data_IF_142784967350
#
_entry.id   IF_142784967350
#
_cell.length_a   1.000
_cell.length_b   1.000
_cell.length_c   1.000
_cell.angle_alpha   90.00
_cell.angle_beta   90.00
_cell.angle_gamma   90.00
#
_symmetry.space_group_name_H-M   'P 1'
#
loop_
_entity.id
_entity.type
_entity.pdbx_description
1 polymer ?
#
# COMPACT_ATOMS: atom_id res chain seq x y z
N UNK A 1 21.82 3.14 -8.56
CA UNK A 1 20.21 4.08 -8.56
C UNK A 1 19.63 4.55 -7.26
N UNK A 2 19.66 3.28 -6.29
CA UNK A 2 19.22 3.56 -4.90
C UNK A 2 20.33 4.98 -4.45
N UNK A 3 21.26 4.72 -4.84
CA UNK A 3 22.59 5.33 -3.56
C UNK A 3 22.00 6.94 -4.37
N UNK A 4 21.73 7.48 -5.71
CA UNK A 4 21.26 8.75 -6.16
C UNK A 4 20.43 9.13 -5.65
N UNK A 5 19.36 8.24 -5.19
CA UNK A 5 18.16 8.40 -4.58
C UNK A 5 18.11 9.14 -3.58
N UNK A 6 18.57 8.61 -2.27
CA UNK A 6 19.10 8.27 -1.07
C UNK A 6 19.79 10.18 -0.86
N UNK A 7 21.13 10.07 -1.72
CA UNK A 7 21.80 11.81 -1.73
C UNK A 7 20.85 12.93 -2.10
N UNK A 8 19.56 12.61 -2.81
CA UNK A 8 19.07 13.63 -3.65
C UNK A 8 18.26 14.09 -2.41
N UNK A 9 17.48 13.18 -2.05
CA UNK A 9 16.52 13.13 -0.45
C UNK A 9 17.11 13.49 0.35
N UNK A 10 18.42 13.18 1.00
CA UNK A 10 19.02 13.78 1.79
C UNK A 10 19.44 15.41 1.87
N UNK A 11 19.26 15.65 0.44
CA UNK A 11 19.32 17.67 0.40
C UNK A 11 18.19 18.30 0.24
N UNK A 12 17.24 17.31 0.55
CA UNK A 12 15.39 18.28 0.70
C UNK A 12 15.61 17.98 2.17
N UNK A 13 15.70 17.20 2.63
CA UNK A 13 15.34 16.88 4.36
C UNK A 13 15.57 18.05 4.98
N UNK A 14 17.02 18.92 4.72
CA UNK A 14 16.95 20.14 5.48
C UNK A 14 15.99 21.53 5.50
N UNK A 15 15.70 21.14 3.73
CA UNK A 15 14.82 22.16 3.06
C UNK A 15 13.22 22.23 3.80
N UNK A 16 12.93 21.02 4.03
CA UNK A 16 11.43 20.54 4.07
C UNK A 16 11.12 20.65 5.82
N UNK A 17 12.54 20.19 6.61
CA UNK A 17 12.69 20.47 7.65
C UNK A 17 12.55 21.62 8.62
N UNK A 18 13.59 23.02 7.26
CA UNK A 18 13.40 24.18 7.87
C UNK A 18 12.20 24.75 7.57
N UNK A 19 10.85 24.01 6.45
CA UNK A 19 9.89 24.84 6.14
C UNK A 19 8.77 23.90 7.27
N UNK A 20 9.09 22.73 8.35
CA UNK A 20 8.11 22.73 9.19
C UNK A 20 8.27 22.83 10.09
N UNK A 21 9.30 23.75 10.54
CA UNK A 21 10.07 24.38 11.83
C UNK A 21 9.60 25.87 11.49
N UNK A 22 9.44 26.53 10.56
CA UNK A 22 8.88 27.48 10.77
C UNK A 22 7.51 28.14 10.49
N UNK A 23 6.50 26.72 10.21
CA UNK A 23 4.66 26.63 9.69
C UNK A 23 4.38 26.71 11.21
N UNK A 24 4.87 26.48 12.74
CA UNK A 24 3.90 26.04 13.80
C UNK A 24 3.22 27.45 14.00
N UNK A 25 3.94 28.24 13.61
CA UNK A 25 3.07 29.75 14.13
C UNK A 25 1.90 29.82 13.27
N UNK A 26 1.75 29.22 12.02
CA UNK A 26 0.95 29.95 11.12
C UNK A 26 -0.47 28.46 11.37
N UNK A 27 0.01 27.64 11.88
CA UNK A 27 -1.11 26.30 12.25
C UNK A 27 -1.73 26.82 14.03
N UNK A 28 -0.73 27.11 15.03
CA UNK A 28 -1.15 27.77 16.37
C UNK A 28 -2.26 29.12 15.92
N UNK A 29 -2.56 29.83 15.22
CA UNK A 29 -2.48 31.28 14.91
C UNK A 29 -4.70 31.16 14.56
N UNK A 30 -4.46 29.68 14.86
CA UNK A 30 -5.97 29.55 14.65
C UNK A 30 -7.12 29.03 15.60
N UNK A 31 -6.43 28.85 17.13
CA UNK A 31 -7.24 28.74 18.24
C UNK A 31 -8.58 29.58 18.33
N UNK A 32 -8.76 30.93 17.61
CA UNK A 32 -8.82 31.62 18.18
C UNK A 32 -10.28 32.38 17.03
N UNK A 33 -11.10 31.70 16.42
CA UNK A 33 -12.17 31.93 15.82
C UNK A 33 -12.95 31.82 14.50
N UNK A 34 -13.75 30.87 14.29
CA UNK A 34 -14.04 30.31 13.60
C UNK A 34 -13.96 29.34 12.18
N UNK A 35 -14.61 28.21 12.17
CA UNK A 35 -14.11 27.29 10.83
C UNK A 35 -13.79 28.34 9.76
N UNK A 36 -12.53 27.86 9.29
CA UNK A 36 -12.38 28.21 8.22
C UNK A 36 -11.90 27.64 7.16
N UNK A 37 -12.68 26.30 7.04
CA UNK A 37 -12.67 25.00 6.41
C UNK A 37 -14.05 25.12 5.50
N UNK A 38 -14.07 24.67 4.62
CA UNK A 38 -15.50 23.90 4.03
C UNK A 38 -16.09 23.10 4.15
N UNK A 39 -17.26 23.23 5.09
CA UNK A 39 -17.97 22.34 5.57
C UNK A 39 -18.40 21.35 4.30
N UNK A 40 -18.71 20.31 4.62
CA UNK A 40 -18.87 19.24 3.87
C UNK A 40 -20.06 18.75 3.38
N UNK A 41 -21.08 19.57 4.35
CA UNK A 41 -22.84 20.15 3.71
C UNK A 41 -22.69 21.34 3.05
N UNK A 42 -21.92 21.97 2.37
CA UNK A 42 -21.78 22.97 1.32
C UNK A 42 -21.75 22.47 0.27
N UNK A 43 -20.67 21.04 0.14
CA UNK A 43 -20.66 20.65 -0.90
C UNK A 43 -21.69 19.14 -2.03
N UNK A 44 -21.81 19.88 -2.94
CA UNK A 44 -23.16 18.97 -3.61
C UNK A 44 -22.16 18.06 -4.57
N UNK A 45 -23.03 17.00 -4.48
CA UNK A 45 -22.36 15.70 -5.21
C UNK A 45 -21.78 15.88 -6.42
N UNK A 46 -21.51 16.96 -7.39
CA UNK A 46 -20.74 17.50 -8.33
C UNK A 46 -19.20 17.69 -8.05
N UNK A 47 -19.40 17.76 -6.93
CA UNK A 47 -17.98 17.89 -6.36
C UNK A 47 -16.92 16.62 -6.03
N UNK A 48 -18.02 15.59 -6.27
CA UNK A 48 -17.33 14.11 -6.23
C UNK A 48 -16.77 13.59 -7.70
N UNK A 49 -16.78 14.44 -8.77
CA UNK A 49 -16.83 14.19 -9.93
C UNK A 49 -15.15 14.14 -10.35
N UNK A 50 -14.26 15.18 -10.02
CA UNK A 50 -12.86 15.06 -9.76
C UNK A 50 -11.90 13.91 -9.62
N UNK A 51 -12.53 13.42 -8.08
CA UNK A 51 -12.38 12.06 -7.47
C UNK A 51 -12.53 10.78 -8.01
N UNK A 52 -13.92 10.94 -8.42
CA UNK A 52 -14.45 9.72 -9.45
C UNK A 52 -13.60 9.48 -10.77
N UNK A 53 -13.27 10.91 -11.58
CA UNK A 53 -12.77 11.16 -12.77
C UNK A 53 -11.25 10.73 -12.86
N UNK A 54 -10.40 10.44 -11.71
CA UNK A 54 -8.99 10.56 -11.17
C UNK A 54 -9.08 8.99 -11.56
N UNK A 55 -10.06 8.06 -10.39
CA UNK A 55 -9.96 6.59 -10.11
C UNK A 55 -10.64 5.74 -11.10
N UNK A 56 -11.33 6.18 -12.06
CA UNK A 56 -11.70 6.04 -13.63
C UNK A 56 -10.25 6.25 -14.31
N UNK A 57 -9.78 7.22 -14.58
CA UNK A 57 -8.63 7.67 -15.32
C UNK A 57 -7.26 6.49 -15.09
N UNK A 58 -6.80 5.94 -13.30
CA UNK A 58 -6.29 4.85 -12.87
C UNK A 58 -6.63 3.44 -13.26
N UNK A 59 -7.92 3.10 -13.49
CA UNK A 59 -8.28 2.05 -13.63
C UNK A 59 -9.04 1.70 -14.87
N UNK A 60 -9.04 2.87 -15.83
CA UNK A 60 -9.18 2.20 -17.36
C UNK A 60 -7.77 2.76 -18.24
N UNK A 61 -7.21 4.03 -18.03
CA UNK A 61 -6.51 4.08 -18.86
C UNK A 61 -5.43 3.58 -19.38
N UNK A 62 -4.81 3.07 -18.24
CA UNK A 62 -3.37 1.91 -18.35
C UNK A 62 -3.86 0.00 -18.95
N UNK A 63 -5.58 0.13 -18.99
CA UNK A 63 -6.04 -0.85 -20.22
C UNK A 63 -6.22 -1.00 -21.11
N UNK A 64 -6.26 0.89 -21.35
CA UNK A 64 -6.52 1.10 -23.09
C UNK A 64 -5.15 1.52 -23.73
N UNK A 65 -4.04 1.92 -23.21
CA UNK A 65 -2.68 2.18 -23.52
C UNK A 65 -1.90 2.59 -22.03
N UNK A 66 -1.31 1.40 -22.31
CA UNK A 66 0.14 1.58 -20.68
C UNK A 66 1.13 2.30 -20.93
N UNK A 67 1.96 2.00 -22.06
CA UNK A 67 2.78 3.45 -22.52
C UNK A 67 2.63 4.99 -22.76
N UNK A 68 1.40 5.06 -23.19
CA UNK A 68 0.99 6.69 -23.00
C UNK A 68 0.66 7.00 -21.20
N UNK A 69 -0.18 6.09 -20.52
CA UNK A 69 -0.27 6.53 -18.94
C UNK A 69 1.09 6.32 -18.36
N UNK A 70 2.26 5.67 -18.45
CA UNK A 70 3.13 5.75 -17.88
C UNK A 70 4.01 7.33 -17.93
N UNK A 71 3.83 7.86 -19.36
CA UNK A 71 3.81 9.17 -19.87
C UNK A 71 3.27 10.37 -19.03
N UNK A 72 2.02 10.40 -19.12
CA UNK A 72 1.02 11.16 -18.78
C UNK A 72 0.38 11.17 -17.58
N UNK A 73 0.55 10.17 -16.56
CA UNK A 73 -0.20 9.98 -15.41
C UNK A 73 -0.20 11.16 -14.47
N UNK A 74 1.05 11.86 -14.79
CA UNK A 74 1.16 12.84 -13.49
C UNK A 74 0.37 14.16 -14.23
N UNK A 75 0.71 14.20 -15.48
CA UNK A 75 -0.46 15.54 -16.19
C UNK A 75 -2.05 15.38 -15.92
N UNK A 76 -2.52 13.75 -15.87
CA UNK A 76 -3.99 13.35 -16.03
C UNK A 76 -4.41 13.49 -14.27
N UNK A 77 -3.00 13.67 -13.09
CA UNK A 77 -3.33 13.65 -11.99
C UNK A 77 -3.66 15.37 -11.93
N UNK A 78 -2.59 16.28 -12.20
CA UNK A 78 -2.35 17.48 -12.63
C UNK A 78 -4.03 18.32 -12.47
N UNK A 79 -4.57 17.47 -13.82
CA UNK A 79 -5.91 18.27 -14.71
C UNK A 79 -6.68 18.06 -13.87
N UNK A 80 -6.59 16.79 -13.09
CA UNK A 80 -7.88 16.63 -11.86
C UNK A 80 -7.63 17.41 -10.58
N UNK A 81 -6.85 17.78 -10.41
CA UNK A 81 -6.37 18.90 -9.18
C UNK A 81 -6.49 19.70 -9.62
N UNK A 82 -6.84 20.54 -10.46
CA UNK A 82 -7.09 21.57 -11.33
C UNK A 82 -8.48 21.89 -11.15
N UNK A 83 -9.08 20.50 -11.78
CA UNK A 83 -10.47 20.80 -12.00
C UNK A 83 -10.99 20.77 -10.51
N UNK A 84 -9.97 20.48 -9.58
CA UNK A 84 -10.76 20.35 -8.71
C UNK A 84 -10.70 21.84 -7.79
N UNK A 85 -9.62 22.33 -7.22
CA UNK A 85 -9.01 23.60 -7.12
C UNK A 85 -9.44 24.89 -7.22
N UNK A 86 -9.72 24.89 -8.75
CA UNK A 86 -10.48 25.88 -10.07
C UNK A 86 -11.84 26.40 -8.85
N UNK A 87 -12.72 25.66 -9.33
CA UNK A 87 -13.81 25.65 -9.08
C UNK A 87 -14.16 26.42 -7.40
N UNK A 88 -13.34 25.56 -6.42
CA UNK A 88 -13.12 26.01 -4.60
C UNK A 88 -12.75 26.96 -5.08
N UNK A 89 -11.64 27.59 -5.65
CA UNK A 89 -11.39 29.09 -5.46
C UNK A 89 -12.42 30.01 -5.92
N UNK A 90 -12.95 30.00 -6.87
CA UNK A 90 -14.63 30.50 -7.02
C UNK A 90 -15.21 30.46 -6.55
N UNK A 91 -16.19 29.21 -6.06
CA UNK A 91 -17.19 29.56 -4.86
C UNK A 91 -16.55 29.88 -3.45
N UNK A 92 -15.93 29.15 -2.97
CA UNK A 92 -15.11 29.07 -1.88
C UNK A 92 -14.19 30.59 -0.97
N UNK A 93 -13.39 30.86 -2.46
CA UNK A 93 -12.31 32.20 -2.23
C UNK A 93 -11.19 31.44 -1.76
N UNK A 94 -10.28 32.06 -2.04
CA UNK A 94 -8.49 31.59 -1.97
C UNK A 94 -8.38 30.91 -0.85
N UNK A 95 -8.28 31.72 0.55
CA UNK A 95 -8.35 31.82 1.73
C UNK A 95 -8.45 30.48 2.26
N UNK A 96 -10.03 30.34 1.85
CA UNK A 96 -10.43 28.77 2.35
C UNK A 96 -9.85 27.76 1.09
N UNK A 97 -10.07 27.52 0.28
CA UNK A 97 -9.37 26.36 -0.67
C UNK A 97 -8.12 26.13 -0.20
N UNK A 98 -6.92 27.38 0.04
CA UNK A 98 -5.83 27.18 0.43
C UNK A 98 -5.50 26.77 1.91
N UNK A 99 -6.30 27.01 2.86
CA UNK A 99 -6.14 26.26 4.06
C UNK A 99 -6.69 24.79 4.08
N UNK A 100 -8.16 24.05 3.17
CA UNK A 100 -8.07 22.88 2.72
C UNK A 100 -6.79 22.07 1.98
N UNK A 101 -6.37 22.49 1.08
CA UNK A 101 -5.08 22.08 0.30
C UNK A 101 -4.13 22.14 1.35
N UNK A 102 -3.36 22.72 1.97
CA UNK A 102 -2.55 22.83 3.18
C UNK A 102 -3.01 21.69 4.19
N UNK A 103 -4.14 21.99 4.69
CA UNK A 103 -4.78 20.82 5.55
C UNK A 103 -4.78 19.13 5.29
N UNK A 104 -4.92 19.01 4.02
CA UNK A 104 -4.84 17.66 3.25
C UNK A 104 -3.43 17.73 3.29
N UNK A 105 -2.82 18.36 2.87
CA UNK A 105 -1.48 18.17 2.01
C UNK A 105 -0.45 17.97 4.03
N UNK A 106 -0.68 18.57 4.79
CA UNK A 106 0.33 18.60 5.74
C UNK A 106 -0.34 17.43 7.15
N UNK A 107 -1.31 17.38 6.64
CA UNK A 107 -1.85 16.34 8.19
C UNK A 107 -2.10 15.07 7.40
N UNK A 108 -2.84 14.94 5.90
CA UNK A 108 -3.09 13.78 5.23
C UNK A 108 -2.10 12.89 4.49
N UNK A 109 -1.47 13.92 3.62
CA UNK A 109 -0.52 13.56 2.51
C UNK A 109 0.71 12.82 3.35
N UNK A 110 1.39 13.65 4.01
CA UNK A 110 2.67 13.63 4.76
C UNK A 110 3.04 13.17 5.27
N UNK A 111 1.83 12.71 6.91
CA UNK A 111 2.13 11.60 7.34
C UNK A 111 1.93 10.08 7.03
N UNK A 112 1.03 9.90 5.91
CA UNK A 112 0.95 9.08 4.86
C UNK A 112 2.34 8.55 4.27
N UNK A 113 3.24 9.62 3.71
CA UNK A 113 4.31 9.00 3.19
C UNK A 113 5.29 8.79 4.20
N UNK A 114 5.31 9.23 5.39
CA UNK A 114 6.00 9.27 6.29
C UNK A 114 5.75 7.26 6.74
N UNK A 115 4.75 7.05 6.94
CA UNK A 115 4.29 5.81 7.09
C UNK A 115 4.73 4.77 6.00
N UNK A 116 4.33 5.13 4.63
CA UNK A 116 5.13 4.21 3.99
C UNK A 116 6.58 4.12 3.29
N UNK A 117 7.32 5.51 3.85
CA UNK A 117 8.51 5.19 3.69
C UNK A 117 9.41 4.69 4.86
N UNK A 118 8.64 4.41 5.84
CA UNK A 118 9.36 3.68 7.16
C UNK A 118 9.12 2.41 6.97
N UNK A 119 7.44 1.91 6.32
CA UNK A 119 7.07 0.76 6.43
C UNK A 119 8.27 -0.27 5.01
N UNK A 120 8.20 0.60 4.07
CA UNK A 120 8.96 0.61 2.72
C UNK A 120 10.27 0.04 3.30
N UNK A 121 11.40 1.48 4.16
CA UNK A 121 12.20 1.26 4.45
C UNK A 121 12.66 -0.60 5.25
N UNK A 122 12.21 -0.60 6.21
CA UNK A 122 11.96 -2.27 7.19
C UNK A 122 12.06 -2.80 6.57
N UNK A 123 11.00 -3.14 5.71
CA UNK A 123 11.00 -4.29 4.96
C UNK A 123 11.55 -4.69 4.01
N UNK A 124 12.03 -3.78 2.98
CA UNK A 124 13.18 -3.87 2.21
C UNK A 124 14.61 -4.03 2.87
N UNK A 125 14.72 -3.96 3.84
CA UNK A 125 16.05 -4.53 4.97
C UNK A 125 16.06 -6.01 5.52
N UNK A 126 14.74 -6.56 5.12
CA UNK A 126 14.66 -8.09 5.79
C UNK A 126 14.84 -9.13 4.33
N UNK A 127 15.24 -10.35 4.22
CA UNK A 127 15.78 -11.26 3.26
C UNK A 127 15.53 -12.49 3.72
N UNK A 128 14.72 -13.27 3.25
CA UNK A 128 14.06 -14.52 3.78
C UNK A 128 15.68 -15.64 2.88
N UNK A 129 16.48 -16.64 3.61
CA UNK A 129 17.57 -17.25 2.85
C UNK A 129 17.68 -18.46 3.26
N UNK A 130 17.88 -19.40 2.04
CA UNK A 130 17.56 -20.88 2.27
C UNK A 130 16.45 -21.32 1.23
N UNK A 131 16.71 -22.79 0.83
CA UNK A 131 16.06 -23.54 -0.06
C UNK A 131 14.49 -24.20 1.09
N UNK A 132 13.67 -23.09 0.12
CA UNK A 132 11.94 -23.72 0.17
C UNK A 132 11.26 -24.54 -0.61
N UNK A 133 11.18 -25.79 -0.12
CA UNK A 133 10.63 -26.80 -0.87
C UNK A 133 8.88 -26.03 -1.79
N UNK A 134 8.72 -25.48 -2.99
CA UNK A 134 7.25 -25.15 -3.66
C UNK A 134 6.24 -26.72 -3.22
N UNK A 135 5.84 -27.05 -2.27
CA UNK A 135 4.93 -27.66 -1.63
C UNK A 135 3.37 -26.91 -1.57
N UNK A 136 2.35 -27.53 -1.84
CA UNK A 136 0.80 -26.89 -1.80
C UNK A 136 1.01 -26.57 0.09
N UNK A 137 1.82 -27.57 1.31
CA UNK A 137 2.05 -27.26 2.69
C UNK A 137 2.90 -25.80 2.77
N UNK A 138 3.49 -26.10 2.10
CA UNK A 138 4.51 -24.82 2.38
C UNK A 138 4.31 -23.57 1.69
N UNK A 139 3.62 -23.72 0.74
CA UNK A 139 2.76 -22.19 -0.18
C UNK A 139 1.96 -21.65 0.34
N UNK A 140 0.96 -22.81 1.06
CA UNK A 140 -0.39 -22.50 2.32
C UNK A 140 0.29 -21.60 3.23
N UNK A 141 1.36 -21.96 3.71
CA UNK A 141 2.01 -21.86 5.29
C UNK A 141 2.20 -20.42 4.05
N UNK A 142 3.20 -20.32 3.57
CA UNK A 142 3.96 -18.67 3.58
C UNK A 142 2.43 -17.72 2.96
N UNK A 143 1.49 -18.13 2.74
CA UNK A 143 0.32 -17.43 2.45
C UNK A 143 -0.13 -16.65 3.69
N UNK A 144 -0.59 -17.95 4.06
CA UNK A 144 -1.08 -17.61 5.78
C UNK A 144 -0.27 -16.78 6.68
N UNK A 145 1.11 -16.77 6.74
CA UNK A 145 2.07 -16.39 7.43
C UNK A 145 2.02 -14.41 6.76
N UNK A 146 1.47 -14.78 5.44
CA UNK A 146 2.04 -13.72 5.14
C UNK A 146 0.40 -12.42 4.82
N UNK A 147 -0.37 -13.26 5.05
CA UNK A 147 -1.30 -12.35 5.73
C UNK A 147 -1.90 -12.47 6.81
N UNK A 148 -1.16 -12.99 7.88
CA UNK A 148 -0.84 -12.23 9.51
C UNK A 148 -0.15 -11.45 9.55
N UNK A 149 0.93 -11.42 8.63
CA UNK A 149 1.90 -9.98 8.75
C UNK A 149 1.54 -8.87 8.54
N UNK A 150 0.78 -8.88 7.07
CA UNK A 150 0.67 -7.77 6.37
C UNK A 150 -0.58 -6.74 7.14
N UNK A 151 -1.25 -7.26 8.32
CA UNK A 151 -1.94 -6.55 9.00
C UNK A 151 -1.15 -5.62 10.39
N UNK A 152 0.52 -6.04 10.54
CA UNK A 152 0.92 -5.47 10.89
C UNK A 152 2.40 -4.73 10.89
N UNK A 153 3.02 -5.29 9.40
CA UNK A 153 3.85 -4.15 8.37
C UNK A 153 3.66 -3.81 7.16
N UNK A 154 1.99 -3.70 7.12
CA UNK A 154 1.63 -3.66 6.17
C UNK A 154 1.45 -4.75 4.96
N UNK A 155 0.51 -4.61 3.94
CA UNK A 155 0.46 -5.47 2.66
C UNK A 155 1.64 -5.49 1.51
N UNK A 156 2.24 -4.21 1.84
CA UNK A 156 3.35 -3.82 0.65
C UNK A 156 4.55 -4.47 1.36
N UNK A 157 4.84 -4.26 2.79
CA UNK A 157 5.76 -4.71 3.33
C UNK A 157 6.30 -6.25 3.56
N UNK A 158 4.78 -6.60 3.90
CA UNK A 158 4.43 -8.16 3.53
C UNK A 158 4.97 -9.35 2.62
N UNK A 159 4.04 -7.92 1.35
CA UNK A 159 4.48 -8.82 -0.19
C UNK A 159 5.97 -8.75 -0.40
N UNK A 160 6.40 -7.59 0.08
CA UNK A 160 8.03 -7.34 -0.22
C UNK A 160 8.86 -8.66 0.15
N UNK A 161 8.44 -8.81 1.43
CA UNK A 161 9.19 -10.18 2.16
C UNK A 161 9.12 -11.50 1.82
N UNK A 162 7.63 -11.85 1.16
CA UNK A 162 7.73 -13.41 1.27
C UNK A 162 7.42 -13.26 -0.53
N UNK A 163 7.28 -12.57 -1.44
CA UNK A 163 7.29 -12.69 -3.04
C UNK A 163 8.65 -13.30 -3.45
N UNK A 164 9.64 -12.84 -2.92
CA UNK A 164 10.65 -13.51 -3.97
C UNK A 164 10.65 -14.86 -3.33
N UNK A 165 11.09 -15.26 -2.04
CA UNK A 165 11.45 -16.56 -1.91
C UNK A 165 9.90 -17.74 -2.31
N UNK A 166 8.59 -17.19 -2.24
CA UNK A 166 7.72 -18.22 -2.90
C UNK A 166 7.52 -18.30 -4.15
N UNK A 167 8.18 -17.49 -5.07
CA UNK A 167 8.62 -17.54 -6.48
C UNK A 167 9.85 -18.13 -6.47
N UNK A 168 11.22 -18.30 -5.32
CA UNK A 168 11.91 -19.22 -6.07
C UNK A 168 11.69 -20.29 -5.36
N UNK A 169 11.02 -21.01 -4.78
CA UNK A 169 10.41 -22.38 -4.04
C UNK A 169 9.67 -22.75 -5.35
N UNK A 170 8.94 -22.17 -6.20
CA UNK A 170 8.33 -22.62 -7.29
C UNK A 170 8.71 -21.98 -8.87
N UNK A 171 10.12 -22.12 -8.86
CA UNK A 171 10.53 -21.63 -9.74
C UNK A 171 10.07 -22.75 -11.01
N UNK A 172 10.74 -23.98 -10.44
CA UNK A 172 10.97 -25.27 -11.36
C UNK A 172 9.65 -25.52 -11.94
N UNK A 173 8.48 -25.43 -11.48
CA UNK A 173 6.77 -25.16 -11.84
C UNK A 173 6.08 -24.63 -12.92
N UNK A 174 5.94 -25.18 -14.23
CA UNK A 174 5.77 -24.59 -15.45
C UNK A 174 3.93 -23.81 -15.13
N UNK A 175 3.40 -24.48 -14.10
CA UNK A 175 1.89 -23.69 -13.58
C UNK A 175 1.88 -23.17 -11.89
N UNK A 176 2.38 -22.10 -12.44
CA UNK A 176 2.75 -21.02 -10.95
C UNK A 176 1.78 -19.65 -11.13
N UNK A 177 0.86 -19.36 -11.72
CA UNK A 177 0.03 -18.25 -12.21
C UNK A 177 -0.94 -18.32 -10.70
N UNK A 178 -1.36 -19.30 -10.54
CA UNK A 178 -2.37 -19.73 -9.28
C UNK A 178 -2.03 -18.79 -7.81
N UNK A 179 -0.65 -19.02 -7.96
CA UNK A 179 0.20 -18.56 -6.84
C UNK A 179 0.36 -17.29 -6.46
N UNK A 180 0.55 -16.56 -7.82
CA UNK A 180 0.54 -15.03 -7.30
C UNK A 180 -0.73 -14.31 -7.38
N UNK A 181 -1.72 -15.15 -8.08
CA UNK A 181 -3.01 -14.76 -7.93
C UNK A 181 -3.71 -14.40 -6.42
N UNK A 182 -3.19 -15.84 -5.87
CA UNK A 182 -3.63 -16.24 -4.47
C UNK A 182 -3.27 -14.93 -3.40
N UNK A 183 -1.45 -14.73 -3.54
CA UNK A 183 -0.73 -14.33 -2.92
C UNK A 183 -1.19 -12.64 -2.74
N UNK A 184 -1.39 -12.23 -3.96
CA UNK A 184 -2.45 -10.76 -3.69
C UNK A 184 -2.94 -10.90 -3.25
N UNK A 185 -4.45 -11.79 -3.61
CA UNK A 185 -5.67 -11.52 -2.84
C UNK A 185 -5.45 -12.03 -1.58
N UNK A 186 -4.45 -12.42 -0.70
CA UNK A 186 -4.71 -12.96 0.53
C UNK A 186 -3.56 -12.18 1.22
N UNK A 187 -2.16 -11.81 0.78
CA UNK A 187 -1.14 -11.33 1.24
C UNK A 187 -1.36 -9.62 1.06
N UNK A 188 -1.48 -9.33 -0.21
CA UNK A 188 -1.58 -7.86 -0.54
C UNK A 188 -2.65 -6.95 -0.32
N UNK A 189 -3.79 -7.85 -0.22
CA UNK A 189 -5.18 -7.04 -0.09
C UNK A 189 -5.69 -7.66 1.51
N UNK A 190 -6.51 -8.76 1.30
CA UNK A 190 -7.37 -9.21 2.65
C UNK A 190 -6.43 -9.26 3.67
N UNK A 191 -4.91 -9.23 3.91
CA UNK A 191 -4.73 -9.61 4.90
C UNK A 191 -3.90 -8.06 5.59
N UNK A 192 -4.65 -7.07 4.97
CA UNK A 192 -4.21 -5.15 5.47
C UNK A 192 -5.73 -4.93 6.15
N UNK A 193 -6.43 -6.14 6.24
CA UNK A 193 -7.79 -5.07 6.31
C UNK A 193 -7.47 -4.94 7.97
N UNK A 194 -6.99 -5.41 8.73
CA UNK A 194 -7.05 -5.88 10.51
C UNK A 194 -6.73 -4.52 11.04
N UNK A 195 -5.68 -3.69 10.44
CA UNK A 195 -4.92 -2.19 11.34
C UNK A 195 -4.77 -1.18 10.18
N UNK A 196 -4.84 0.25 10.69
CA UNK A 196 -4.44 1.06 10.13
C UNK A 196 -3.07 1.03 9.34
N UNK A 197 -2.02 0.38 9.92
CA UNK A 197 -1.05 -0.42 8.91
C UNK A 197 -0.50 -1.28 8.06
N UNK A 198 -1.85 -1.79 8.16
CA UNK A 198 -2.28 -3.46 6.87
C UNK A 198 -2.10 -2.38 6.00
N UNK A 199 -3.71 -1.40 5.38
CA UNK A 199 -3.73 -0.31 4.13
C UNK A 199 -3.79 1.06 4.16
N UNK A 200 -3.18 1.36 3.50
CA UNK A 200 -3.57 2.97 3.73
C UNK A 200 -4.49 3.72 3.76
N UNK A 201 -5.72 3.17 2.93
CA UNK A 201 -7.01 4.09 3.38
C UNK A 201 -7.64 3.85 4.84
N UNK A 202 -7.10 2.48 5.32
CA UNK A 202 -7.38 2.71 6.57
C UNK A 202 -6.29 3.52 7.95
N UNK A 203 -5.57 4.00 7.26
CA UNK A 203 -4.63 4.83 8.03
C UNK A 203 -5.25 6.02 7.82
N UNK A 204 -5.59 6.46 6.92
CA UNK A 204 -6.19 7.68 6.59
C UNK A 204 -7.61 7.98 7.84
N UNK A 205 -8.15 6.48 7.78
CA UNK A 205 -9.68 6.69 8.63
C UNK A 205 -8.70 6.96 10.07
N UNK A 206 -7.84 6.51 10.71
CA UNK A 206 -6.85 6.23 11.44
C UNK A 206 -6.74 8.19 11.93
N UNK A 207 -6.24 8.32 10.91
CA UNK A 207 -6.12 9.83 11.20
C UNK A 207 -6.95 11.00 11.34
N UNK A 208 -8.93 10.65 10.84
CA UNK A 208 -9.48 11.35 11.09
C UNK A 208 -10.01 10.93 12.36
N UNK A 209 -9.56 9.61 13.45
CA UNK A 209 -9.87 9.85 14.56
C UNK A 209 -10.97 8.43 14.57
N UNK A 210 -10.90 7.33 13.82
CA UNK A 210 -10.92 6.32 14.26
C UNK A 210 -10.02 4.82 14.57
N UNK A 211 -10.27 4.64 15.78
CA UNK A 211 -9.68 3.80 16.70
C UNK A 211 -8.66 3.30 15.87
N UNK A 212 -7.69 3.29 16.50
CA UNK A 212 -6.51 2.12 15.95
C UNK A 212 -7.03 0.15 15.78
N UNK A 213 -7.25 0.04 16.63
CA UNK A 213 -8.01 -1.43 17.10
C UNK A 213 -9.94 -1.54 16.69
N UNK A 214 -10.43 -0.42 15.95
CA UNK A 214 -11.83 -0.53 15.40
C UNK A 214 -11.91 -1.30 14.42
N UNK A 215 -11.06 -1.81 13.42
CA UNK A 215 -11.14 -2.59 12.07
C UNK A 215 -10.81 -3.63 12.57
N UNK A 216 -9.95 -4.32 13.51
CA UNK A 216 -9.66 -5.58 13.91
C UNK A 216 -10.77 -6.19 15.03
N UNK A 217 -11.51 -4.97 16.02
CA UNK A 217 -12.43 -5.65 16.34
C UNK A 217 -14.30 -5.99 15.59
N UNK A 218 -14.31 -5.30 14.97
CA UNK A 218 -15.71 -5.18 13.39
C UNK A 218 -15.08 -6.08 12.38
N UNK A 219 -13.75 -6.74 11.74
CA UNK A 219 -14.00 -7.46 10.69
C UNK A 219 -13.33 -8.46 10.74
N UNK A 220 -12.59 -8.79 12.13
CA UNK A 220 -11.49 -10.53 12.26
C UNK A 220 -12.05 -11.48 11.87
N UNK A 221 -13.66 -11.63 12.22
CA UNK A 221 -14.52 -13.03 11.87
C UNK A 221 -14.32 -12.62 10.13
N UNK A 222 -14.83 -11.87 9.68
CA UNK A 222 -15.02 -11.10 8.23
C UNK A 222 -13.60 -11.87 7.37
N UNK A 223 -12.85 -10.60 7.54
CA UNK A 223 -11.18 -11.59 7.09
C UNK A 223 -10.94 -12.82 7.15
N UNK A 224 -11.43 -13.48 8.65
CA UNK A 224 -10.44 -14.42 8.39
C UNK A 224 -11.63 -15.50 8.09
N UNK A 225 -13.07 -15.27 7.72
CA UNK A 225 -13.95 -16.50 6.82
C UNK A 225 -13.04 -16.01 5.75
N UNK A 226 -13.09 -15.01 4.75
CA UNK A 226 -12.54 -15.01 4.01
C UNK A 226 -11.27 -15.76 3.36
N UNK A 227 -10.26 -15.60 4.36
CA UNK A 227 -8.82 -15.90 4.44
C UNK A 227 -8.91 -17.36 4.62
N UNK A 228 -9.55 -18.13 5.50
CA UNK A 228 -9.59 -19.52 5.36
C UNK A 228 -10.36 -20.41 3.93
N UNK A 229 -11.21 -19.69 3.46
CA UNK A 229 -12.10 -20.05 2.63
C UNK A 229 -11.09 -19.60 0.94
N UNK A 230 -10.28 -18.70 0.81
CA UNK A 230 -9.39 -18.55 -0.09
C UNK A 230 -7.86 -19.24 0.33
N UNK A 231 -7.40 -19.53 1.50
CA UNK A 231 -6.13 -20.50 1.44
C UNK A 231 -6.70 -22.12 1.08
N UNK A 232 -8.06 -22.67 1.49
CA UNK A 232 -8.37 -24.18 1.54
C UNK A 232 -8.54 -24.09 -0.13
N UNK A 233 -8.99 -23.36 -0.88
CA UNK A 233 -8.92 -23.26 -2.00
C UNK A 233 -7.81 -23.40 -3.24
N UNK A 234 -6.97 -22.63 -2.34
CA UNK A 234 -5.52 -22.62 -2.90
C UNK A 234 -5.10 -24.37 -2.79
N UNK A 235 -4.89 -24.23 -1.80
CA UNK A 235 -4.53 -25.55 -1.17
C UNK A 235 -5.05 -26.80 -2.25
N UNK A 236 -6.35 -26.82 -2.54
CA UNK A 236 -6.62 -27.78 -3.02
C UNK A 236 -6.49 -27.58 -4.95
N UNK A 237 -6.44 -26.23 -4.80
CA UNK A 237 -6.08 -26.09 -6.44
C UNK A 237 -4.18 -26.64 -6.46
N UNK A 238 -3.88 -25.86 -5.73
CA UNK A 238 -2.07 -26.01 -5.96
C UNK A 238 -2.17 -27.62 -5.89
N UNK A 239 -2.79 -28.42 -4.99
CA UNK A 239 -2.49 -29.63 -5.00
C UNK A 239 -2.77 -30.37 -6.20
N UNK A 240 -3.78 -30.06 -7.05
CA UNK A 240 -4.72 -30.74 -8.26
C UNK A 240 -3.42 -30.11 -9.21
N UNK A 241 -2.86 -29.14 -9.53
CA UNK A 241 -2.02 -28.14 -10.45
C UNK A 241 -0.34 -29.11 -10.43
N UNK A 242 -0.39 -29.32 -9.06
CA UNK A 242 1.58 -30.18 -8.64
C UNK A 242 1.25 -31.62 -9.13
N UNK A 243 0.17 -31.87 -8.80
CA UNK A 243 -0.35 -33.62 -9.69
C UNK A 243 -0.18 -33.55 -11.05
N UNK A 244 -0.40 -32.50 -11.75
CA UNK A 244 -0.31 -32.64 -13.09
C UNK A 244 1.29 -32.16 -14.17
N UNK A 245 2.14 -31.44 -13.10
CA UNK A 245 3.32 -31.00 -13.15
C UNK A 245 4.23 -32.11 -13.51
N UNK A 246 4.81 -31.83 -14.94
CA UNK A 246 6.03 -32.93 -15.19
C UNK A 246 7.23 -32.55 -15.07
N UNK A 247 7.63 -31.50 -14.35
CA UNK A 247 8.90 -31.22 -13.97
C UNK A 247 9.71 -32.25 -12.70
N UNK A 248 10.02 -32.25 -12.29
CA UNK A 248 11.02 -32.89 -11.25
C UNK A 248 11.01 -31.85 -10.23
N UNK A 249 10.76 -31.65 -8.79
CA UNK A 249 11.40 -30.52 -7.89
C UNK A 249 12.47 -30.95 -7.55
N UNK A 250 13.53 -29.14 -7.81
CA UNK A 250 15.03 -29.56 -7.45
C UNK A 250 15.16 -30.57 -5.93
N UNK A 251 16.29 -30.98 -5.95
CA UNK A 251 16.68 -31.87 -4.60
C UNK A 251 17.05 -30.83 -3.75
N UNK A 252 16.77 -30.50 -2.49
CA UNK A 252 17.92 -29.43 -1.44
C UNK A 252 19.39 -30.09 -1.08
N UNK A 253 20.02 -29.46 -2.21
CA UNK A 253 22.00 -30.09 -1.73
C UNK A 253 22.00 -29.46 -0.65
N UNK A 254 21.30 -29.23 0.50
CA UNK A 254 21.69 -28.35 2.08
C UNK A 254 22.59 -27.49 1.71
N UNK A 255 22.92 -26.96 0.90
CA UNK A 255 23.83 -25.67 0.44
C UNK A 255 23.56 -24.05 1.61
N UNK A 256 22.16 -23.95 2.14
CA UNK A 256 22.21 -22.55 2.56
C UNK A 256 20.80 -23.52 3.48
N UNK A 257 21.09 -23.13 5.04
CA UNK A 257 20.16 -23.45 6.14
C UNK A 257 18.66 -22.43 5.63
N UNK A 258 17.80 -22.65 6.59
CA UNK A 258 16.62 -21.42 6.24
C UNK A 258 16.49 -20.25 7.41
N UNK A 259 17.25 -19.31 7.08
CA UNK A 259 17.69 -17.99 8.13
C UNK A 259 16.87 -16.95 7.12
N UNK A 260 16.81 -16.02 8.37
CA UNK A 260 16.34 -14.31 7.91
C UNK A 260 17.82 -13.44 7.98
N UNK A 261 18.00 -12.63 7.03
CA UNK A 261 18.99 -12.23 6.96
C UNK A 261 18.78 -10.52 6.56
N UNK A 262 19.24 -10.11 7.82
CA UNK A 262 18.82 -8.18 7.98
C UNK A 262 20.23 -7.60 6.90
N UNK A 263 19.34 -6.98 5.60
CA UNK A 263 20.65 -6.42 4.60
C UNK A 263 20.67 -4.97 5.20
N UNK A 264 22.06 -5.01 5.63
CA UNK A 264 22.05 -3.39 6.36
C UNK A 264 22.94 -3.00 5.05
N UNK A 265 21.90 -1.54 4.27
CA UNK A 265 22.51 -0.99 3.10
C UNK A 265 23.74 -0.33 3.55
#
# INVERSE_FOLDING_TARGET
MVRTFIQRFMRIIPATLLFILLTPQLIFASEGGGHHGIEGSDLSLWWTLPFAGILLSIAIAPLINEKWWHHNFGKVSAGWALLMVVPMIVSFGFEATLYEVLHAYLLEYFPFIILLLALFTISGGVRIKGYLKGTPEVNTAILLLGTILASWMGTTGAAMLLIRPILRANAWRDNKKHIVIFFIFLVANVGGSLTPLGDPPLFLGFLQGVGFFWTTSHLFFEMTFVAVILLVLYYILDRYLLSKETNTQPQDDGSEPLGIEVVTA
#
